data_IF_503254023750
#
_entry.id   IF_503254023750
#
_cell.length_a   1.000
_cell.length_b   1.000
_cell.length_c   1.000
_cell.angle_alpha   90.00
_cell.angle_beta   90.00
_cell.angle_gamma   90.00
#
_symmetry.space_group_name_H-M   'P 1'
#
loop_
_entity.id
_entity.type
_entity.pdbx_description
1 polymer ?
#
# COMPACT_ATOMS: atom_id res chain seq x y z
N UNK A 1 -63.50 -2.91 50.37
CA UNK A 1 -62.14 -2.10 49.48
C UNK A 1 -61.32 -3.01 48.94
N UNK A 2 -60.66 -3.24 47.67
CA UNK A 2 -60.47 -4.12 46.72
C UNK A 2 -58.71 -3.86 46.82
N UNK A 3 -57.63 -4.44 47.38
CA UNK A 3 -56.42 -3.99 47.23
C UNK A 3 -55.69 -4.45 45.73
N UNK A 4 -55.13 -3.23 45.36
CA UNK A 4 -54.31 -3.64 44.13
C UNK A 4 -52.98 -3.73 44.18
N UNK A 5 -52.64 -4.94 43.74
CA UNK A 5 -51.71 -5.40 43.87
C UNK A 5 -50.46 -4.85 42.47
N UNK A 6 -49.65 -3.81 42.61
CA UNK A 6 -48.56 -3.46 41.47
C UNK A 6 -47.93 -4.44 41.28
N UNK A 7 -47.32 -5.03 40.53
CA UNK A 7 -46.31 -5.98 39.90
C UNK A 7 -45.42 -5.04 39.15
N UNK A 8 -44.28 -4.97 40.17
CA UNK A 8 -43.63 -4.36 39.27
C UNK A 8 -42.44 -5.30 38.18
N UNK A 9 -42.42 -5.40 37.05
CA UNK A 9 -42.22 -5.29 35.90
C UNK A 9 -40.48 -5.20 35.91
N UNK A 10 -39.47 -5.93 36.45
CA UNK A 10 -37.90 -5.42 36.19
C UNK A 10 -37.74 -5.69 34.60
N UNK A 11 -37.69 -4.94 33.88
CA UNK A 11 -36.52 -4.89 32.38
C UNK A 11 -35.39 -5.28 32.75
N UNK A 12 -34.89 -6.35 32.47
CA UNK A 12 -33.34 -6.62 32.30
C UNK A 12 -33.22 -6.58 31.20
N UNK A 13 -33.02 -5.73 30.84
CA UNK A 13 -32.24 -5.09 29.22
C UNK A 13 -31.15 -5.93 29.36
N UNK A 14 -30.70 -6.72 28.18
CA UNK A 14 -29.09 -7.27 28.44
C UNK A 14 -28.45 -6.37 27.89
N UNK A 15 -27.71 -6.27 28.87
CA UNK A 15 -26.11 -5.35 28.53
C UNK A 15 -25.40 -6.27 27.14
N UNK A 16 -25.64 -5.88 26.06
CA UNK A 16 -25.10 -6.81 25.00
C UNK A 16 -23.70 -5.23 25.13
N UNK A 17 -22.77 -5.75 25.77
CA UNK A 17 -21.40 -5.20 25.69
C UNK A 17 -20.55 -6.12 24.57
N UNK A 18 -20.78 -5.49 23.38
CA UNK A 18 -19.97 -5.92 22.37
C UNK A 18 -18.26 -4.88 22.42
N UNK A 19 -17.91 -5.80 23.33
CA UNK A 19 -16.35 -5.47 23.26
C UNK A 19 -15.66 -5.39 22.27
N UNK A 20 -15.27 -4.54 21.46
CA UNK A 20 -14.60 -4.21 20.18
C UNK A 20 -12.95 -4.85 20.98
N UNK A 21 -12.97 -6.23 20.02
CA UNK A 21 -11.63 -6.48 20.30
C UNK A 21 -10.69 -5.49 19.27
N UNK A 22 -9.52 -4.94 19.89
CA UNK A 22 -8.74 -4.62 18.73
C UNK A 22 -7.42 -5.43 18.74
N UNK A 23 -7.40 -5.06 17.22
CA UNK A 23 -6.89 -5.99 16.53
C UNK A 23 -5.80 -5.16 15.92
N UNK A 24 -4.62 -6.06 16.38
CA UNK A 24 -2.81 -5.64 15.55
C UNK A 24 -3.16 -5.71 14.08
N UNK A 25 -3.41 -4.99 13.22
CA UNK A 25 -3.53 -4.68 11.20
C UNK A 25 -1.77 -4.70 11.60
N UNK A 26 -1.95 -5.48 10.34
CA UNK A 26 -0.15 -4.87 9.84
C UNK A 26 -0.80 -3.85 8.73
N UNK A 27 0.81 -3.17 8.84
CA UNK A 27 0.68 -1.85 8.09
C UNK A 27 1.81 -1.60 7.60
N UNK A 28 1.58 -0.63 6.58
CA UNK A 28 3.08 -0.90 5.64
C UNK A 28 3.05 0.82 4.91
N UNK A 29 4.24 1.07 5.02
CA UNK A 29 4.53 2.85 4.70
C UNK A 29 5.25 2.98 3.64
N UNK A 30 4.97 3.28 1.73
CA UNK A 30 5.79 3.39 0.92
C UNK A 30 6.09 4.99 0.70
N UNK A 31 7.20 5.24 0.69
CA UNK A 31 7.33 6.70 0.63
C UNK A 31 8.30 6.80 -1.21
N UNK A 32 7.96 7.65 -1.05
CA UNK A 32 9.23 8.10 -2.76
C UNK A 32 10.46 9.62 -2.47
N UNK A 33 10.97 9.20 -2.46
CA UNK A 33 12.46 10.08 -2.48
C UNK A 33 13.32 10.77 -3.84
N UNK A 34 13.75 12.08 -3.62
CA UNK A 34 14.77 12.12 -4.62
C UNK A 34 15.95 12.67 -3.95
N UNK A 35 16.93 12.21 -4.82
CA UNK A 35 18.27 12.51 -4.02
C UNK A 35 19.48 12.49 -4.93
N UNK A 36 20.58 11.88 -4.08
CA UNK A 36 21.95 11.47 -4.74
C UNK A 36 22.58 10.33 -3.43
N UNK A 37 22.94 9.80 -5.14
CA UNK A 37 24.27 8.85 -4.43
C UNK A 37 25.62 9.22 -5.23
N UNK A 38 26.57 9.71 -4.31
CA UNK A 38 27.69 10.55 -4.42
C UNK A 38 27.36 12.02 -5.28
N UNK A 39 27.56 11.96 -6.58
CA UNK A 39 27.11 13.05 -7.73
C UNK A 39 25.67 12.11 -8.58
N UNK A 40 25.69 11.25 -8.40
CA UNK A 40 24.50 10.31 -9.25
C UNK A 40 23.23 10.66 -8.77
N UNK A 41 22.22 11.83 -9.38
CA UNK A 41 20.74 11.62 -9.20
C UNK A 41 20.07 10.18 -9.17
N UNK A 42 19.65 10.12 -7.89
CA UNK A 42 18.34 8.74 -7.58
C UNK A 42 17.19 9.19 -7.52
N UNK A 43 15.88 8.84 -7.77
CA UNK A 43 14.85 7.87 -7.21
C UNK A 43 14.75 6.48 -6.30
N UNK A 44 14.29 6.43 -5.07
CA UNK A 44 14.48 5.89 -4.27
C UNK A 44 12.89 5.23 -3.98
N UNK A 45 12.43 4.12 -3.75
CA UNK A 45 11.06 3.86 -3.10
C UNK A 45 11.70 3.03 -1.80
N UNK A 46 10.85 3.45 -0.61
CA UNK A 46 11.08 2.50 0.71
C UNK A 46 9.22 2.33 1.02
N UNK A 47 9.51 0.79 1.68
CA UNK A 47 8.70 0.61 1.97
C UNK A 47 8.85 0.05 3.80
N UNK A 48 8.36 0.59 4.42
CA UNK A 48 8.40 0.47 6.07
C UNK A 48 7.04 -0.33 6.33
N UNK A 49 8.07 -0.83 7.09
CA UNK A 49 6.56 -2.21 8.15
C UNK A 49 7.12 -2.92 9.21
N UNK A 50 6.60 -1.99 10.53
CA UNK A 50 7.42 -2.00 12.48
C UNK A 50 8.99 -1.79 11.66
N UNK A 51 10.31 -2.65 12.06
CA UNK A 51 11.49 -2.79 11.83
C UNK A 51 11.81 -2.85 10.93
N UNK A 52 11.49 -3.38 9.64
CA UNK A 52 11.57 -3.76 8.63
C UNK A 52 11.55 -2.42 7.66
N UNK A 53 12.17 -2.18 6.76
CA UNK A 53 12.50 -1.58 5.60
C UNK A 53 12.65 -2.40 4.20
N UNK A 54 12.52 -2.43 3.30
CA UNK A 54 12.64 -3.18 2.05
C UNK A 54 12.69 -2.07 0.40
N UNK A 55 12.89 -1.82 -0.30
CA UNK A 55 12.50 -0.64 -1.54
C UNK A 55 13.52 -0.98 -2.52
N UNK A 56 13.58 0.01 -2.98
CA UNK A 56 14.83 -0.03 -4.48
C UNK A 56 15.06 1.32 -4.39
N UNK A 57 16.09 2.22 -5.52
CA UNK A 57 16.86 3.04 -5.86
C UNK A 57 16.71 2.52 -7.74
N UNK A 58 16.54 3.57 -8.09
CA UNK A 58 17.16 4.00 -9.80
C UNK A 58 17.76 5.20 -9.87
N UNK A 59 19.05 4.87 -10.53
CA UNK A 59 20.02 5.94 -11.20
C UNK A 59 19.24 6.79 -12.20
N UNK A 60 18.85 8.41 -12.39
CA UNK A 60 18.17 9.15 -13.39
C UNK A 60 19.22 8.34 -14.87
N UNK A 61 20.42 8.19 -14.95
CA UNK A 61 20.80 7.83 -16.07
C UNK A 61 20.91 6.76 -16.73
N UNK A 62 20.63 5.77 -15.94
CA UNK A 62 20.65 3.93 -16.39
C UNK A 62 19.15 3.58 -15.98
N UNK A 63 18.55 3.85 -15.60
CA UNK A 63 17.10 3.41 -15.32
C UNK A 63 16.80 1.51 -14.90
N UNK A 64 17.95 1.63 -14.82
CA UNK A 64 17.99 0.25 -13.80
C UNK A 64 17.51 -0.01 -12.29
N UNK A 65 16.56 -0.85 -11.69
CA UNK A 65 16.29 -0.78 -10.55
C UNK A 65 17.03 -1.63 -9.78
N UNK A 66 17.62 -1.31 -8.40
CA UNK A 66 18.48 -1.79 -7.57
C UNK A 66 17.68 -1.85 -6.21
N UNK A 67 17.55 -3.01 -6.21
CA UNK A 67 16.48 -3.64 -4.61
C UNK A 67 17.46 -3.41 -3.54
N UNK A 68 17.06 -3.21 -2.71
CA UNK A 68 17.53 -2.59 -1.36
C UNK A 68 16.12 -3.70 0.08
N UNK A 69 16.76 -3.54 1.30
CA UNK A 69 16.37 -4.32 1.93
C UNK A 69 17.33 -3.92 3.26
N UNK A 70 16.77 -3.87 4.50
CA UNK A 70 17.07 -3.51 5.59
C UNK A 70 15.95 -3.18 7.07
N UNK A 71 16.60 -2.42 7.95
CA UNK A 71 16.01 -2.14 9.05
C UNK A 71 15.38 -0.96 9.51
N UNK A 72 14.64 0.06 10.33
CA UNK A 72 14.33 0.92 10.57
C UNK A 72 14.64 0.80 11.99
N UNK A 73 15.56 1.83 12.24
CA UNK A 73 16.08 2.36 13.76
C UNK A 73 15.40 3.80 13.88
N UNK A 74 15.08 4.29 15.45
CA UNK A 74 14.11 5.25 15.91
C UNK A 74 14.80 6.37 14.76
N UNK A 75 15.77 6.78 14.16
CA UNK A 75 16.13 7.99 13.73
C UNK A 75 17.23 7.28 12.35
N UNK A 76 17.36 6.69 12.32
CA UNK A 76 18.24 6.07 11.06
C UNK A 76 17.73 4.82 10.48
N UNK A 77 18.31 4.92 8.84
CA UNK A 77 17.40 3.73 7.76
C UNK A 77 19.67 2.69 7.83
N UNK A 78 19.15 1.83 7.81
CA UNK A 78 20.31 0.75 7.63
C UNK A 78 19.81 -0.36 6.35
N UNK A 79 20.37 0.09 5.27
CA UNK A 79 19.37 -0.79 4.20
C UNK A 79 21.02 -1.40 3.41
N UNK A 80 20.61 -2.41 2.90
CA UNK A 80 21.44 -3.50 2.31
C UNK A 80 21.53 -3.54 0.52
N UNK A 81 22.02 -3.29 -0.42
CA UNK A 81 22.34 -3.23 -1.54
C UNK A 81 23.51 -4.62 -2.08
N UNK A 82 22.27 -5.63 -2.73
CA UNK A 82 23.39 -6.55 -3.36
C UNK A 82 24.42 -5.97 -4.84
N UNK A 83 25.70 -6.38 -4.42
CA UNK A 83 26.04 -6.21 -5.28
C UNK A 83 27.09 -7.24 -6.24
N UNK A 84 27.55 -7.36 -6.85
CA UNK A 84 28.32 -8.39 -7.73
C UNK A 84 29.15 -9.46 -7.09
N UNK A 85 29.33 -9.27 -5.85
CA UNK A 85 30.35 -9.66 -5.48
C UNK A 85 30.39 -9.96 -4.18
N UNK A 86 29.34 -8.69 -2.99
CA UNK A 86 29.39 -8.26 -1.96
C UNK A 86 27.84 -7.77 -1.64
N UNK A 87 27.68 -7.28 -0.05
CA UNK A 87 26.92 -6.27 0.16
C UNK A 87 27.16 -4.88 0.44
N UNK A 88 26.87 -4.34 -0.60
CA UNK A 88 27.01 -2.52 0.16
C UNK A 88 26.16 -2.22 0.92
N UNK A 89 26.49 -1.32 2.33
CA UNK A 89 25.90 -1.11 3.22
C UNK A 89 25.24 0.71 2.95
N UNK A 90 23.88 0.76 3.00
CA UNK A 90 23.65 2.15 3.18
C UNK A 90 22.88 2.81 4.42
N UNK A 91 23.69 3.49 5.29
CA UNK A 91 23.13 4.04 6.03
C UNK A 91 22.72 5.26 6.22
N UNK A 92 21.59 5.99 6.80
CA UNK A 92 20.64 7.02 6.54
C UNK A 92 20.73 7.37 8.19
N UNK A 93 20.75 8.93 8.20
CA UNK A 93 19.80 9.21 9.42
C UNK A 93 19.01 10.72 8.79
N UNK A 94 17.89 10.39 9.84
CA UNK A 94 16.94 10.94 9.67
C UNK A 94 17.12 12.68 9.30
N UNK A 95 16.64 14.08 9.31
CA UNK A 95 17.02 14.85 8.64
C UNK A 95 15.83 15.86 8.50
N UNK A 96 15.21 17.28 9.10
CA UNK A 96 14.33 17.81 8.59
C UNK A 96 13.56 17.89 7.28
N UNK A 97 14.49 17.73 6.77
CA UNK A 97 14.48 17.18 5.12
C UNK A 97 14.27 16.05 4.38
N UNK A 98 14.17 14.76 4.80
CA UNK A 98 14.56 13.36 4.31
C UNK A 98 15.50 13.09 5.28
N UNK A 99 16.86 12.34 4.73
CA UNK A 99 17.66 11.70 5.02
C UNK A 99 19.21 11.80 4.18
N UNK A 100 19.81 12.12 5.22
CA UNK A 100 21.37 12.35 5.10
C UNK A 100 22.33 10.80 5.61
N UNK A 101 23.77 10.47 4.61
CA UNK A 101 24.16 9.71 4.99
C UNK A 101 25.35 9.04 4.35
N UNK A 102 25.50 7.93 4.44
CA UNK A 102 26.61 7.06 2.91
C UNK A 102 26.12 6.09 2.44
N UNK A 103 26.87 5.45 1.14
CA UNK A 103 26.68 4.02 0.76
C UNK A 103 28.33 3.64 0.68
N UNK A 104 28.33 2.48 1.35
CA UNK A 104 29.70 1.83 1.60
C UNK A 104 30.17 0.67 0.79
N UNK A 105 30.36 0.14 -0.34
CA UNK A 105 30.92 -0.72 -0.72
C UNK A 105 32.64 -0.96 -0.53
N UNK A 106 32.96 -0.78 -1.49
CA UNK A 106 34.62 -0.99 -1.60
C UNK A 106 35.39 0.61 -0.87
N UNK A 107 34.81 1.51 -1.22
CA UNK A 107 34.96 3.43 -1.09
C UNK A 107 33.07 3.94 -0.58
N UNK A 108 33.07 4.55 0.87
CA UNK A 108 32.22 5.30 0.76
C UNK A 108 31.41 6.60 -0.08
N UNK A 109 30.47 6.58 -0.16
CA UNK A 109 30.32 8.27 -1.13
C UNK A 109 28.84 8.60 -0.49
N UNK A 110 28.76 10.06 -0.22
CA UNK A 110 27.32 10.44 0.63
C UNK A 110 26.24 9.85 -0.12
N UNK A 111 25.26 9.69 0.77
CA UNK A 111 24.14 9.95 0.33
C UNK A 111 22.89 10.60 1.15
N UNK A 112 22.01 11.43 0.08
CA UNK A 112 21.19 12.44 0.67
C UNK A 112 19.83 12.05 -0.18
N UNK A 113 18.66 11.76 0.58
CA UNK A 113 17.39 11.84 -0.85
C UNK A 113 16.49 12.95 1.05
N UNK A 114 15.64 13.30 -0.06
CA UNK A 114 14.86 13.75 0.02
C UNK A 114 13.51 13.30 -0.18
N UNK A 115 12.74 13.92 1.06
CA UNK A 115 10.97 13.75 0.39
C UNK A 115 10.47 14.10 -0.30
N UNK A 116 9.86 13.63 -1.80
CA UNK A 116 9.25 14.24 -3.25
C UNK A 116 7.96 14.86 -2.97
N UNK A 117 7.78 14.37 -1.63
CA UNK A 117 5.80 14.53 -1.53
C UNK A 117 5.86 15.26 -0.11
N UNK A 118 5.70 16.33 -0.12
CA UNK A 118 4.88 17.50 1.72
C UNK A 118 4.00 16.34 2.08
N UNK A 119 4.50 15.87 3.32
CA UNK A 119 3.31 14.95 4.24
C UNK A 119 2.70 16.34 4.07
N UNK A 120 1.41 16.79 3.59
CA UNK A 120 0.55 17.56 3.60
C UNK A 120 -0.53 17.37 4.80
N UNK A 121 -0.81 16.16 5.17
CA UNK A 121 -1.14 15.77 6.66
C UNK A 121 -0.70 15.34 7.27
N UNK A 122 0.79 15.65 7.21
CA UNK A 122 1.83 14.92 8.20
C UNK A 122 1.62 13.64 8.70
N UNK A 123 2.68 13.32 9.31
CA UNK A 123 3.09 12.14 10.27
C UNK A 123 2.26 10.96 10.23
N UNK A 124 2.12 9.69 9.89
CA UNK A 124 0.93 8.96 10.63
C UNK A 124 1.52 8.56 11.93
N UNK A 125 0.91 9.02 13.01
CA UNK A 125 0.87 8.89 14.02
C UNK A 125 0.53 7.72 14.84
N UNK A 126 -0.87 7.26 14.88
CA UNK A 126 -1.94 6.19 15.32
C UNK A 126 -2.51 5.93 14.04
N UNK A 127 -2.84 4.20 14.28
CA UNK A 127 -3.04 3.40 13.55
C UNK A 127 -4.13 2.10 14.85
N UNK A 128 -5.48 2.30 14.91
CA UNK A 128 -5.71 1.59 15.87
C UNK A 128 -7.13 0.64 14.62
N UNK A 129 -6.83 -0.85 14.60
CA UNK A 129 -7.93 -1.65 14.00
C UNK A 129 -8.68 -2.23 14.92
N UNK A 130 -9.91 -1.68 14.91
CA UNK A 130 -11.29 -2.39 16.22
C UNK A 130 -11.94 -3.64 15.16
N UNK A 131 -12.50 -4.39 15.69
CA UNK A 131 -13.30 -5.72 15.41
C UNK A 131 -14.45 -5.57 15.84
N UNK A 132 -15.45 -5.26 15.13
CA UNK A 132 -16.98 -5.10 15.43
C UNK A 132 -17.94 -6.06 15.09
N UNK A 133 -17.35 -6.83 14.11
CA UNK A 133 -18.14 -7.94 14.01
C UNK A 133 -17.23 -9.00 13.16
N UNK A 134 -17.67 -10.19 12.97
CA UNK A 134 -17.03 -11.22 12.14
C UNK A 134 -16.28 -11.23 11.15
N UNK A 135 -17.43 -10.15 10.43
CA UNK A 135 -16.40 -9.57 8.90
C UNK A 135 -16.28 -7.91 8.78
N UNK A 136 -16.68 -7.35 10.20
CA UNK A 136 -16.59 -5.56 9.76
C UNK A 136 -15.48 -5.46 10.83
N UNK A 137 -14.43 -3.97 10.23
CA UNK A 137 -13.85 -3.44 11.06
C UNK A 137 -13.82 -1.92 10.77
N UNK A 138 -13.29 -1.51 12.19
CA UNK A 138 -13.37 -0.12 12.11
C UNK A 138 -11.77 0.79 12.12
N UNK A 139 -11.17 0.83 11.08
CA UNK A 139 -9.84 1.37 11.02
C UNK A 139 -9.89 3.25 11.55
N UNK A 140 -9.21 3.28 12.59
CA UNK A 140 -9.14 4.94 13.26
C UNK A 140 -7.29 5.15 13.01
N UNK A 141 -7.49 6.49 12.56
CA UNK A 141 -6.06 6.59 12.03
C UNK A 141 -5.97 8.06 12.54
N UNK A 142 -4.88 8.99 12.77
CA UNK A 142 -4.33 9.98 13.10
C UNK A 142 -2.95 10.53 12.23
N UNK A 143 -3.65 11.51 11.64
CA UNK A 143 -2.64 12.03 10.93
C UNK A 143 -2.08 13.14 11.50
N UNK A 144 -1.31 13.60 11.78
CA UNK A 144 -0.53 14.94 12.77
C UNK A 144 -1.52 14.72 13.94
N UNK A 145 -3.04 15.99 13.70
CA UNK A 145 -3.79 16.04 14.23
C UNK A 145 -5.39 16.13 13.46
N UNK A 146 -5.48 15.13 12.70
CA UNK A 146 -6.42 14.87 12.11
C UNK A 146 -6.84 13.43 11.94
N UNK A 147 -8.33 13.41 13.21
CA UNK A 147 -8.91 11.90 13.38
C UNK A 147 -9.47 11.70 11.86
N UNK A 148 -9.17 10.13 11.41
CA UNK A 148 -10.69 9.76 10.71
C UNK A 148 -10.57 8.38 10.70
N UNK A 149 -11.74 7.69 10.82
CA UNK A 149 -12.07 6.36 10.89
C UNK A 149 -13.16 6.10 9.53
N UNK A 150 -12.92 4.79 8.85
CA UNK A 150 -13.01 3.87 8.03
C UNK A 150 -13.88 3.09 8.46
N UNK A 151 -15.00 2.22 7.86
CA UNK A 151 -15.48 1.42 7.94
C UNK A 151 -15.21 0.04 7.08
N UNK A 152 -14.96 -1.00 7.26
CA UNK A 152 -14.79 -1.80 5.86
C UNK A 152 -15.49 -3.24 6.77
N UNK A 153 -16.21 -3.50 5.47
CA UNK A 153 -17.25 -4.61 5.48
C UNK A 153 -17.34 -5.44 4.87
N UNK A 154 -18.07 -6.89 4.88
CA UNK A 154 -17.45 -7.84 4.03
C UNK A 154 -15.97 -8.57 3.97
N UNK A 155 -15.01 -8.08 5.07
CA UNK A 155 -13.84 -9.02 5.00
C UNK A 155 -13.83 -10.19 5.48
N UNK A 156 -13.15 -10.94 4.74
CA UNK A 156 -12.92 -12.91 4.50
C UNK A 156 -11.59 -12.52 5.71
N UNK A 157 -10.72 -11.78 5.88
CA UNK A 157 -9.53 -12.04 6.53
C UNK A 157 -9.48 -10.44 7.37
N UNK A 158 -8.59 -10.64 8.56
CA UNK A 158 -8.14 -9.24 9.19
C UNK A 158 -7.25 -8.11 8.20
N UNK A 159 -7.93 -6.63 8.06
CA UNK A 159 -7.48 -5.79 7.00
C UNK A 159 -5.63 -6.04 7.32
N UNK A 160 -4.70 -5.72 6.03
CA UNK A 160 -3.68 -5.05 5.86
C UNK A 160 -3.95 -3.92 5.16
N UNK A 161 -3.21 -3.09 5.97
CA UNK A 161 -2.95 -1.44 5.37
C UNK A 161 -1.95 -1.29 4.87
N UNK A 162 -2.06 -0.38 3.42
CA UNK A 162 -0.73 -0.22 2.75
C UNK A 162 -0.86 1.48 2.56
N UNK A 163 -0.12 2.14 2.81
CA UNK A 163 -0.38 3.85 2.90
C UNK A 163 0.79 4.22 1.73
N UNK A 164 0.24 4.62 0.74
CA UNK A 164 1.07 5.42 -0.50
C UNK A 164 0.71 6.09 -0.98
N UNK A 165 1.35 6.67 -1.55
CA UNK A 165 0.88 8.69 -2.83
C UNK A 165 0.55 7.30 -4.03
N UNK A 166 -0.65 7.03 -4.56
CA UNK A 166 -0.43 6.56 -5.76
C UNK A 166 -1.19 7.28 -6.61
N UNK A 167 -1.84 8.45 -6.59
CA UNK A 167 -2.22 9.74 -7.66
C UNK A 167 -1.46 10.27 -7.74
N UNK A 168 -0.23 10.62 -7.03
CA UNK A 168 1.10 11.18 -7.42
C UNK A 168 0.91 13.08 -6.85
N UNK A 169 -0.35 13.16 -5.49
CA UNK A 169 -0.39 14.15 -5.39
C UNK A 169 0.36 14.80 -4.22
N UNK A 170 1.17 14.13 -3.86
CA UNK A 170 1.96 13.83 -2.33
C UNK A 170 1.71 14.01 -1.06
N UNK A 171 0.05 13.29 -1.26
CA UNK A 171 -0.51 12.91 0.34
C UNK A 171 -0.37 11.11 0.15
N UNK A 172 -0.78 10.36 1.45
CA UNK A 172 -0.55 9.02 1.63
C UNK A 172 -2.57 8.53 0.87
N UNK A 173 -2.50 8.07 0.42
CA UNK A 173 -3.43 7.21 -0.44
C UNK A 173 -3.70 5.50 0.61
N UNK A 174 -4.54 5.10 1.17
CA UNK A 174 -5.08 3.76 1.84
C UNK A 174 -5.51 2.47 1.27
N UNK A 175 -4.65 1.91 0.70
CA UNK A 175 -5.28 0.43 0.69
C UNK A 175 -5.61 -0.51 1.48
N UNK A 176 -6.95 -1.13 1.75
CA UNK A 176 -7.19 -2.08 2.66
C UNK A 176 -7.38 -3.31 1.61
N UNK A 177 -6.46 -4.19 2.44
CA UNK A 177 -6.67 -5.65 1.93
C UNK A 177 -7.38 -6.38 2.88
N UNK A 178 -8.66 -7.12 2.44
CA UNK A 178 -9.51 -7.86 3.58
C UNK A 178 -9.25 -9.27 2.38
N UNK A 179 -8.80 -9.63 1.74
CA UNK A 179 -8.64 -10.89 1.14
C UNK A 179 -7.48 -11.27 0.40
N UNK A 180 -6.44 -11.94 1.02
CA UNK A 180 -5.28 -12.12 0.68
C UNK A 180 -4.78 -13.24 -0.65
N UNK A 181 -5.59 -13.88 -1.17
CA UNK A 181 -5.45 -14.80 -1.78
C UNK A 181 -4.45 -14.09 -3.19
N UNK A 182 -3.65 -15.23 -3.33
CA UNK A 182 -2.77 -14.86 -4.61
C UNK A 182 -3.86 -14.48 -6.02
N UNK A 183 -4.09 -13.60 -6.68
CA UNK A 183 -4.26 -13.64 -7.89
C UNK A 183 -6.13 -13.74 -7.86
N UNK A 184 -6.60 -13.39 -6.54
CA UNK A 184 -7.86 -13.72 -6.69
C UNK A 184 -8.41 -12.75 -5.10
N UNK A 185 -7.37 -11.51 -4.77
CA UNK A 185 -7.60 -10.94 -3.41
C UNK A 185 -8.62 -9.73 -3.52
N UNK A 186 -9.24 -9.28 -2.66
CA UNK A 186 -9.95 -8.16 -2.59
C UNK A 186 -9.22 -6.99 -1.68
N UNK A 187 -9.86 -5.28 -2.24
CA UNK A 187 -8.98 -4.67 -1.49
C UNK A 187 -9.98 -3.44 -1.65
N UNK A 188 -10.50 -2.60 -1.06
CA UNK A 188 -10.55 -1.17 -0.64
C UNK A 188 -9.51 -0.15 -1.03
N UNK A 189 -9.59 0.72 -2.09
CA UNK A 189 -8.55 1.97 -2.04
C UNK A 189 -9.13 3.18 -1.60
N UNK A 190 -8.83 3.91 -0.56
CA UNK A 190 -9.21 5.37 -0.32
C UNK A 190 -8.49 6.18 -1.05
N UNK A 191 -8.39 7.50 -2.10
CA UNK A 191 -7.53 8.21 -2.01
C UNK A 191 -8.02 9.52 -0.88
N UNK A 192 -6.63 10.04 -0.66
CA UNK A 192 -6.79 11.59 0.44
C UNK A 192 -7.04 12.36 -0.54
N UNK A 193 -7.89 13.47 0.20
CA UNK A 193 -7.99 14.42 -0.25
C UNK A 193 -8.45 15.99 0.87
N UNK A 194 -9.26 16.63 0.38
CA UNK A 194 -9.43 18.06 1.33
C UNK A 194 -10.88 17.76 2.43
N UNK A 195 -11.49 16.44 2.23
CA UNK A 195 -12.29 16.02 2.82
C UNK A 195 -12.23 14.45 3.80
N UNK A 196 -10.70 14.10 3.72
CA UNK A 196 -10.55 13.04 4.16
C UNK A 196 -9.86 12.20 2.74
N UNK A 197 -9.66 10.67 3.16
CA UNK A 197 -9.69 9.92 2.80
C UNK A 197 -10.98 8.93 1.87
N UNK A 198 -11.23 9.13 0.99
CA UNK A 198 -12.70 9.10 0.06
C UNK A 198 -11.98 7.64 -0.65
N UNK A 199 -13.61 6.75 -0.47
CA UNK A 199 -12.96 5.42 -1.33
C UNK A 199 -12.98 5.89 -2.69
N UNK A 200 -12.03 5.08 -3.74
CA UNK A 200 -12.30 5.13 -4.95
C UNK A 200 -13.11 4.11 -5.41
N UNK A 201 -14.11 4.43 -6.42
CA UNK A 201 -15.04 3.25 -6.42
C UNK A 201 -14.61 2.20 -7.66
N UNK A 202 -13.74 3.31 -8.52
CA UNK A 202 -13.44 2.40 -9.78
C UNK A 202 -12.44 1.87 -9.46
N UNK A 203 -11.44 1.98 -8.29
CA UNK A 203 -10.32 1.07 -8.40
C UNK A 203 -10.79 -0.32 -7.49
N UNK A 204 -11.74 -0.07 -6.60
CA UNK A 204 -12.14 -0.74 -5.60
C UNK A 204 -12.85 -1.87 -5.51
N UNK A 205 -13.78 -1.75 -7.16
CA UNK A 205 -14.27 -2.35 -7.39
C UNK A 205 -13.89 -3.52 -8.48
N UNK A 206 -12.19 -3.51 -8.69
CA UNK A 206 -11.69 -4.61 -9.10
C UNK A 206 -11.38 -5.80 -8.54
N UNK A 207 -11.46 -6.72 -9.18
CA UNK A 207 -11.12 -8.15 -8.33
C UNK A 207 -9.60 -8.32 -8.72
N UNK A 208 -9.32 -9.67 -8.17
CA UNK A 208 -7.36 -9.83 -8.22
C UNK A 208 -6.12 -8.86 -6.76
N UNK A 209 -5.55 -9.05 -6.83
CA UNK A 209 -4.38 -8.83 -6.35
C UNK A 209 -3.58 -7.17 -7.05
N UNK A 210 -4.05 -6.12 -6.12
CA UNK A 210 -3.28 -4.88 -6.86
C UNK A 210 -1.81 -4.93 -6.37
N UNK A 211 -1.06 -4.25 -7.47
CA UNK A 211 -0.11 -3.92 -7.32
C UNK A 211 0.10 -2.91 -7.60
N UNK A 212 0.87 -2.07 -7.43
CA UNK A 212 1.60 -0.82 -7.47
C UNK A 212 2.99 -0.62 -7.99
N UNK A 213 3.51 0.22 -9.34
CA UNK A 213 4.55 0.36 -9.07
C UNK A 213 4.78 2.00 -9.04
N UNK A 214 5.67 2.10 -8.49
CA UNK A 214 6.01 3.52 -8.06
C UNK A 214 6.00 4.74 -9.18
N UNK A 215 7.32 3.93 -9.29
CA UNK A 215 8.22 4.32 -10.68
C UNK A 215 7.57 4.79 -12.03
N UNK A 216 6.32 3.63 -12.51
CA UNK A 216 5.69 3.62 -13.31
C UNK A 216 4.52 4.59 -13.29
N UNK A 217 3.96 4.92 -12.11
CA UNK A 217 2.84 5.37 -11.61
C UNK A 217 1.71 4.58 -12.09
N UNK A 218 2.02 3.22 -12.02
CA UNK A 218 0.38 1.89 -12.65
C UNK A 218 0.00 0.94 -11.36
N UNK A 219 -1.55 1.01 -11.66
CA UNK A 219 -1.63 -0.09 -11.16
C UNK A 219 -2.10 -0.71 -11.77
N UNK A 220 -1.55 -2.89 -11.54
CA UNK A 220 -2.24 -3.62 -11.91
C UNK A 220 -3.21 -4.43 -10.89
N UNK A 221 -4.51 -4.83 -11.48
CA UNK A 221 -4.95 -5.87 -10.64
C UNK A 221 -4.47 -7.05 -11.52
N UNK A 222 -4.19 -8.17 -11.06
CA UNK A 222 -3.99 -9.66 -11.39
C UNK A 222 -4.93 -10.20 -10.79
N UNK A 223 -5.46 -11.14 -11.81
CA UNK A 223 -6.44 -12.17 -11.62
C UNK A 223 -6.16 -13.58 -11.67
N UNK A 224 -6.71 -14.66 -11.60
CA UNK A 224 -6.56 -15.87 -12.07
C UNK A 224 -8.06 -16.50 -12.11
N UNK A 225 -8.44 -17.47 -13.34
CA UNK A 225 -9.80 -17.89 -13.56
C UNK A 225 -8.59 -19.49 -12.66
N UNK A 226 -10.03 -19.92 -11.72
CA UNK A 226 -9.71 -20.67 -10.65
C UNK A 226 -9.53 -22.48 -11.37
N UNK A 227 -9.95 -22.41 -12.70
CA UNK A 227 -10.23 -24.34 -13.58
C UNK A 227 -8.92 -23.91 -14.21
N UNK A 228 -7.99 -22.87 -14.76
CA UNK A 228 -7.25 -22.74 -15.73
C UNK A 228 -6.03 -21.93 -15.76
N UNK A 229 -5.16 -22.16 -16.41
CA UNK A 229 -3.65 -21.38 -16.80
C UNK A 229 -4.29 -20.10 -17.43
N UNK A 230 -5.47 -19.15 -17.15
CA UNK A 230 -5.77 -18.06 -17.54
C UNK A 230 -5.58 -17.10 -16.12
N UNK A 231 -5.01 -16.01 -17.27
CA UNK A 231 -4.75 -14.57 -16.07
C UNK A 231 -5.13 -13.71 -16.55
N UNK A 232 -5.45 -12.71 -15.82
CA UNK A 232 -5.77 -10.86 -16.21
C UNK A 232 -5.28 -10.04 -15.68
N UNK A 233 -5.12 -9.10 -16.12
CA UNK A 233 -4.55 -7.84 -15.99
C UNK A 233 -5.33 -6.64 -15.87
N UNK A 234 -5.85 -6.44 -14.92
CA UNK A 234 -6.88 -5.05 -15.47
C UNK A 234 -5.66 -3.68 -14.84
N UNK A 235 -5.44 -2.58 -15.57
CA UNK A 235 -4.51 -2.26 -15.91
C UNK A 235 -5.01 -0.64 -15.78
N UNK A 236 -4.46 0.22 -14.45
CA UNK A 236 -4.85 1.36 -14.75
C UNK A 236 -3.82 2.54 -15.06
N UNK A 237 -3.84 3.76 -14.92
CA UNK A 237 -2.98 4.71 -15.11
C UNK A 237 -3.79 5.94 -13.71
N UNK A 238 -2.57 6.92 -13.46
CA UNK A 238 -3.18 7.96 -12.78
C UNK A 238 -3.02 9.40 -13.99
N UNK A 239 -3.71 9.73 -14.70
CA UNK A 239 -4.33 11.08 -15.05
C UNK A 239 -4.96 12.16 -14.40
N UNK A 240 -3.47 13.49 -14.21
CA UNK A 240 -4.47 14.71 -13.30
C UNK A 240 -5.39 14.12 -11.92
N UNK A 241 -4.95 13.17 -11.56
CA UNK A 241 -4.84 12.49 -10.12
C UNK A 241 -6.28 11.97 -10.05
N UNK A 242 -6.64 11.52 -10.96
CA UNK A 242 -7.49 10.30 -11.57
C UNK A 242 -7.18 9.00 -12.26
N UNK A 243 -7.85 7.99 -11.53
CA UNK A 243 -7.86 6.61 -12.43
C UNK A 243 -8.29 6.22 -13.64
N UNK A 244 -7.14 6.46 -14.82
CA UNK A 244 -8.12 5.72 -16.03
C UNK A 244 -7.37 3.94 -16.29
N UNK A 245 -8.63 3.66 -16.94
CA UNK A 245 -8.52 2.20 -17.26
C UNK A 245 -7.67 2.35 -18.30
N UNK A 246 -6.83 1.79 -18.33
CA UNK A 246 -5.76 1.87 -19.70
C UNK A 246 -6.28 0.78 -20.58
N UNK A 247 -6.30 -0.69 -19.66
CA UNK A 247 -6.45 -1.66 -20.78
C UNK A 247 -6.95 -2.44 -19.41
N UNK A 248 -7.25 -4.17 -20.59
CA UNK A 248 -7.55 -5.25 -19.57
C UNK A 248 -6.81 -6.26 -20.68
N UNK A 249 -6.07 -7.14 -19.89
CA UNK A 249 -5.45 -7.90 -20.96
C UNK A 249 -5.51 -9.10 -20.25
N UNK A 250 -5.51 -10.24 -21.19
CA UNK A 250 -5.79 -11.72 -20.48
C UNK A 250 -4.68 -12.42 -21.32
N UNK A 251 -4.47 -13.33 -20.67
CA UNK A 251 -3.18 -14.70 -21.35
C UNK A 251 -3.28 -16.13 -21.00
N UNK A 252 -3.91 -16.81 -21.55
CA UNK A 252 -3.41 -18.42 -21.28
C UNK A 252 -2.39 -18.84 -21.72
N UNK A 253 -1.97 -19.28 -20.42
CA UNK A 253 -0.70 -20.56 -20.53
C UNK A 253 -0.37 -21.74 -21.17
N UNK A 254 -2.11 -22.20 -21.32
CA UNK A 254 -2.25 -23.39 -21.54
C UNK A 254 -1.81 -23.28 -23.28
N UNK A 255 -2.55 -22.41 -23.94
CA UNK A 255 -2.31 -22.31 -25.46
C UNK A 255 -1.25 -21.45 -25.81
N UNK A 256 -0.87 -20.61 -25.19
CA UNK A 256 0.75 -19.40 -25.14
C UNK A 256 -0.10 -18.13 -25.68
N UNK A 257 -1.77 -17.77 -25.66
CA UNK A 257 -2.08 -17.18 -26.50
C UNK A 257 -2.66 -15.86 -25.25
N UNK A 258 -2.99 -14.50 -25.91
CA UNK A 258 -3.04 -13.28 -24.97
C UNK A 258 -3.60 -12.43 -26.00
N UNK A 259 -4.42 -11.92 -25.16
CA UNK A 259 -5.46 -10.86 -26.17
C UNK A 259 -5.68 -9.27 -24.91
N UNK A 260 -5.63 -7.85 -25.56
CA UNK A 260 -6.28 -7.03 -24.76
C UNK A 260 -7.68 -6.91 -25.24
N UNK A 261 -8.23 -5.94 -24.41
CA UNK A 261 -9.40 -5.51 -24.19
C UNK A 261 -10.12 -5.31 -25.75
N UNK A 262 -9.31 -4.86 -26.93
CA UNK A 262 -9.62 -4.36 -28.00
C UNK A 262 -9.43 -5.90 -28.96
N UNK A 263 -8.96 -6.66 -28.72
CA UNK A 263 -9.20 -7.91 -29.04
C UNK A 263 -7.57 -8.39 -29.97
N UNK A 264 -6.49 -7.68 -29.94
CA UNK A 264 -5.40 -8.03 -30.82
C UNK A 264 -4.53 -8.87 -29.62
N UNK A 265 -3.58 -9.56 -30.55
CA UNK A 265 -2.74 -10.31 -30.00
C UNK A 265 -1.63 -9.57 -29.31
N UNK A 266 -1.66 -10.28 -27.83
CA UNK A 266 -0.97 -10.02 -26.27
C UNK A 266 0.16 -11.00 -26.41
N UNK A 267 1.70 -11.05 -26.58
CA UNK A 267 2.68 -11.84 -26.57
C UNK A 267 2.90 -12.21 -24.63
N UNK A 268 3.26 -13.26 -24.60
CA UNK A 268 3.56 -13.41 -22.85
C UNK A 268 4.67 -12.57 -22.22
N UNK A 269 5.31 -11.83 -23.19
CA UNK A 269 7.21 -10.94 -23.12
C UNK A 269 6.37 -9.79 -22.60
N UNK A 270 5.29 -9.19 -23.29
CA UNK A 270 4.11 -8.00 -22.76
C UNK A 270 3.64 -8.19 -22.05
N UNK A 271 2.51 -9.33 -21.29
CA UNK A 271 1.75 -9.52 -20.54
C UNK A 271 2.46 -9.23 -19.23
N UNK A 272 4.03 -9.95 -19.51
CA UNK A 272 4.85 -10.08 -18.04
C UNK A 272 5.32 -8.98 -17.81
N UNK A 273 5.66 -7.92 -18.54
CA UNK A 273 6.33 -7.01 -18.58
C UNK A 273 5.57 -5.70 -17.72
N UNK A 274 4.28 -6.10 -17.72
CA UNK A 274 3.17 -5.25 -16.56
C UNK A 274 3.52 -5.67 -15.17
#
# INVERSE_FOLDING_TARGET
MKKISLLLTVCALPLFCSASDVINAEYSVSSMYSGTIGKSNITMNLVTSKDTVSGSYIYDKYKNRILLNGVVNYNSLELKEKTSNNTAAITLVHTDMGYTGKWCDKECVSVTIQNNNSFKDGELKVIEVDGFDTSAYKINLTFKNKNESIVITDAIDPPTLEFVDINGDGFYDLIVRTDHRPNNGSQTIYLSGDNGLMEDKNLSKENGTLVYNPYKKLIIFNSKDDCCNKYNKIIYFFDNGKAVKVDNIYFDYSSNEGKNSSGDNISMNKFESY
#
